data_IF_588142312673
#
_entry.id   IF_588142312673
#
_cell.length_a   1.000
_cell.length_b   1.000
_cell.length_c   1.000
_cell.angle_alpha   90.00
_cell.angle_beta   90.00
_cell.angle_gamma   90.00
#
_symmetry.space_group_name_H-M   'P 1'
#
loop_
_entity.id
_entity.type
_entity.pdbx_description
1 polymer ?
#
# COMPACT_ATOMS: atom_id res chain seq x y z
N UNK A 1 -1.99 -9.76 12.49
CA UNK A 1 -2.44 -8.47 11.10
C UNK A 1 -3.44 -9.12 10.42
N UNK A 2 -4.75 -8.62 10.38
CA UNK A 2 -6.00 -8.61 9.61
C UNK A 2 -5.46 -9.10 8.20
N UNK A 3 -4.57 -8.27 7.24
CA UNK A 3 -3.88 -8.17 5.85
C UNK A 3 -2.84 -7.97 5.41
N UNK A 4 -1.91 -9.56 6.13
CA UNK A 4 -0.51 -9.47 6.31
C UNK A 4 0.07 -9.29 4.71
N UNK A 5 -0.55 -10.18 3.37
CA UNK A 5 -0.50 -10.09 2.56
C UNK A 5 -0.35 -8.82 1.68
N UNK A 6 -1.25 -7.74 1.72
CA UNK A 6 -1.41 -6.56 1.99
C UNK A 6 -0.51 -5.67 2.15
N UNK A 7 0.12 -5.61 3.69
CA UNK A 7 0.48 -5.05 4.24
C UNK A 7 2.24 -5.10 3.61
N UNK A 8 2.73 -6.07 3.33
CA UNK A 8 3.95 -7.26 2.87
C UNK A 8 3.94 -6.45 1.73
N UNK A 9 3.33 -6.44 0.83
CA UNK A 9 3.01 -5.72 -0.52
C UNK A 9 3.24 -4.55 -0.81
N UNK A 10 2.69 -3.99 0.15
CA UNK A 10 2.31 -2.26 0.31
C UNK A 10 3.70 -1.79 0.61
N UNK A 11 4.35 -2.42 1.52
CA UNK A 11 6.14 -1.92 1.95
C UNK A 11 7.39 -2.34 1.23
N UNK A 12 7.14 -3.25 0.49
CA UNK A 12 7.65 -3.30 -0.47
C UNK A 12 7.62 -2.68 -1.94
N UNK A 13 6.56 -2.28 -2.18
CA UNK A 13 6.49 -1.41 -3.18
C UNK A 13 6.71 -0.19 -2.39
N UNK A 14 6.65 0.81 -1.49
CA UNK A 14 7.20 1.53 -0.62
C UNK A 14 9.09 1.30 -0.93
N UNK A 15 9.45 0.13 -0.91
CA UNK A 15 10.72 0.12 -0.86
C UNK A 15 11.30 0.34 -2.21
N UNK A 16 10.19 -0.08 -3.22
CA UNK A 16 10.72 0.01 -4.64
C UNK A 16 10.93 1.27 -5.26
N UNK A 17 10.23 2.40 -4.34
CA UNK A 17 10.33 3.92 -4.97
C UNK A 17 11.33 4.40 -3.89
N UNK A 18 11.66 3.98 -3.14
CA UNK A 18 13.15 4.54 -2.37
C UNK A 18 12.61 4.93 -0.88
N UNK A 19 11.44 4.68 -0.53
CA UNK A 19 10.97 5.31 0.78
C UNK A 19 11.79 4.57 2.03
N UNK A 20 12.06 5.67 3.03
CA UNK A 20 13.25 4.83 4.28
C UNK A 20 12.45 3.93 4.83
N UNK A 21 13.04 2.95 5.20
CA UNK A 21 12.99 2.06 6.43
C UNK A 21 12.22 2.70 7.83
N UNK A 22 12.32 3.74 7.67
CA UNK A 22 11.96 4.45 9.18
C UNK A 22 10.56 4.29 9.47
N UNK A 23 9.74 3.74 10.11
CA UNK A 23 8.04 3.74 9.88
C UNK A 23 7.27 5.09 10.00
N UNK A 24 7.92 6.21 10.51
CA UNK A 24 7.68 7.28 10.57
C UNK A 24 7.49 8.32 9.10
N UNK A 25 8.63 7.97 8.42
CA UNK A 25 8.79 8.03 7.11
C UNK A 25 7.53 7.89 6.38
N UNK A 26 7.75 6.48 6.58
CA UNK A 26 6.73 5.45 5.47
C UNK A 26 5.59 5.91 5.44
N UNK A 27 4.67 6.65 6.95
CA UNK A 27 3.55 6.81 7.40
C UNK A 27 3.33 8.14 7.01
N UNK A 28 4.43 8.83 6.90
CA UNK A 28 4.34 10.36 6.26
C UNK A 28 4.28 10.27 5.00
N UNK A 29 4.92 9.85 3.81
CA UNK A 29 5.48 9.45 2.56
C UNK A 29 4.06 8.92 2.37
N UNK A 30 3.29 7.72 2.85
CA UNK A 30 2.40 6.99 2.57
C UNK A 30 1.29 8.09 2.72
N UNK A 31 1.23 8.81 3.93
CA UNK A 31 -0.13 9.83 4.08
C UNK A 31 -0.36 10.45 3.23
N UNK A 32 0.72 11.11 2.57
CA UNK A 32 1.01 12.26 1.62
C UNK A 32 0.54 12.05 0.01
N UNK A 33 0.81 10.56 -0.41
CA UNK A 33 0.76 9.98 -1.39
C UNK A 33 -0.59 9.84 -1.90
N UNK A 34 -1.33 9.34 -0.85
CA UNK A 34 -2.82 8.72 -0.96
C UNK A 34 -3.68 9.86 -0.36
N UNK A 35 -3.15 10.70 -0.22
CA UNK A 35 -3.85 11.91 0.87
C UNK A 35 -4.71 11.26 1.53
N UNK A 36 -5.00 10.56 2.80
CA UNK A 36 -5.08 10.11 4.31
C UNK A 36 -4.39 10.34 5.53
N UNK A 37 -5.16 10.68 6.47
CA UNK A 37 -4.71 10.63 7.71
C UNK A 37 -3.60 9.54 7.87
N UNK A 38 -2.38 9.87 9.13
CA UNK A 38 -1.92 9.56 9.17
C UNK A 38 -1.78 8.15 9.98
N UNK A 39 -2.58 8.74 10.91
CA UNK A 39 -3.03 7.30 11.64
C UNK A 39 -3.68 5.88 10.63
N UNK A 40 -4.59 6.26 9.36
CA UNK A 40 -4.72 5.31 8.31
C UNK A 40 -3.72 5.01 8.02
N UNK A 41 -2.29 5.19 7.55
CA UNK A 41 -1.34 4.71 6.58
C UNK A 41 -0.93 3.79 7.55
N UNK A 42 -0.81 4.19 8.99
CA UNK A 42 0.19 3.25 10.04
C UNK A 42 -0.79 2.10 10.10
N UNK A 43 -2.20 2.34 10.08
CA UNK A 43 -2.88 1.10 10.05
C UNK A 43 -2.69 0.12 9.08
N UNK A 44 -2.85 0.73 7.85
CA UNK A 44 -2.40 0.31 6.23
C UNK A 44 -1.23 -0.99 6.16
N UNK A 45 0.03 0.26 6.74
CA UNK A 45 1.40 -0.22 6.41
C UNK A 45 1.40 -1.29 7.76
N UNK A 46 0.74 -1.79 9.04
CA UNK A 46 0.81 -2.95 9.58
C UNK A 46 0.03 -3.43 9.51
N UNK A 47 -0.82 -3.27 8.33
CA UNK A 47 -1.88 -4.85 8.22
C UNK A 47 -3.08 -4.51 9.19
N UNK A 48 -3.34 -4.08 9.98
CA UNK A 48 -4.52 -3.67 11.17
C UNK A 48 -6.12 -2.90 10.19
N UNK A 49 -6.00 -2.31 8.97
CA UNK A 49 -7.32 -2.69 8.24
C UNK A 49 -7.07 -2.78 6.93
N UNK A 50 -8.24 -2.85 6.34
CA UNK A 50 -8.26 -3.22 4.67
C UNK A 50 -8.29 -1.95 4.27
N UNK A 51 -7.78 -1.68 3.61
CA UNK A 51 -8.08 -0.40 2.37
C UNK A 51 -9.86 -0.40 1.76
N UNK A 52 -10.40 0.15 1.77
CA UNK A 52 -11.98 0.62 1.27
C UNK A 52 -11.38 0.34 -0.95
N UNK A 53 -12.66 0.13 -1.63
CA UNK A 53 -12.42 -0.06 -3.02
C UNK A 53 -11.63 1.23 -3.65
N UNK A 54 -11.91 2.41 -3.58
CA UNK A 54 -11.75 3.53 -3.62
C UNK A 54 -10.12 3.81 -3.32
N UNK A 55 -9.58 3.62 -2.09
CA UNK A 55 -8.46 4.15 -1.75
C UNK A 55 -7.26 2.48 -2.12
N UNK A 56 -7.97 1.56 -2.40
CA UNK A 56 -7.13 0.32 -3.05
C UNK A 56 -7.09 1.06 -4.58
N UNK A 57 -7.39 1.16 -5.32
CA UNK A 57 -7.49 1.82 -6.68
C UNK A 57 -6.67 3.15 -6.71
N UNK A 58 -6.93 3.86 -5.83
CA UNK A 58 -6.08 4.97 -5.74
C UNK A 58 -4.60 4.56 -5.17
N UNK A 59 -4.39 4.15 -4.17
CA UNK A 59 -3.05 3.15 -4.11
C UNK A 59 -2.24 2.14 -4.78
N UNK A 60 -2.96 0.92 -6.20
CA UNK A 60 -3.05 0.34 -7.29
C UNK A 60 -2.40 1.32 -8.24
N UNK A 61 -3.24 2.64 -8.48
CA UNK A 61 -2.34 3.50 -9.67
C UNK A 61 -1.49 4.45 -9.44
N UNK A 62 -1.31 5.02 -8.01
CA UNK A 62 -0.21 5.60 -7.50
C UNK A 62 1.18 4.91 -7.21
N UNK A 63 1.06 3.70 -7.07
CA UNK A 63 2.33 2.52 -7.02
C UNK A 63 2.54 1.92 -8.73
N UNK A 64 1.49 2.40 -9.52
CA UNK A 64 1.35 2.02 -11.00
C UNK A 64 1.83 -0.29 -10.69
N UNK A 65 0.51 -0.44 -9.56
CA UNK A 65 0.74 -2.28 -9.71
C UNK A 65 -0.69 -2.07 -9.50
N UNK A 66 -1.26 -3.90 -10.66
CA UNK A 66 -2.78 -4.27 -9.98
C UNK A 66 -3.30 -4.20 -8.31
N UNK A 67 -4.30 -3.89 -8.52
CA UNK A 67 -5.20 -3.78 -7.22
C UNK A 67 -5.84 -4.98 -6.36
N UNK A 68 -5.73 -6.19 -7.24
CA UNK A 68 -6.22 -6.94 -6.64
C UNK A 68 -4.96 -8.15 -6.51
N UNK A 69 -3.74 -7.92 -6.81
CA UNK A 69 -2.09 -8.33 -7.11
C UNK A 69 -1.63 -7.21 -5.28
N UNK A 70 -2.36 -6.42 -5.55
CA UNK A 70 -2.34 -5.41 -3.71
C UNK A 70 -2.40 -6.10 -2.97
N UNK A 71 -3.87 -6.33 -3.07
CA UNK A 71 -4.57 -7.38 -1.86
C UNK A 71 -4.07 -8.90 -1.46
N UNK A 72 -3.67 -9.24 -2.56
CA UNK A 72 -3.40 -11.11 -2.47
C UNK A 72 -4.25 -11.84 -3.21
N UNK A 73 -5.10 -10.97 -3.92
CA UNK A 73 -6.06 -12.02 -4.67
C UNK A 73 -5.43 -12.45 -6.28
N UNK A 74 -4.58 -11.66 -6.89
CA UNK A 74 -4.01 -12.21 -7.87
C UNK A 74 -2.27 -12.22 -7.74
N UNK A 75 -1.61 -13.07 -8.13
CA UNK A 75 0.03 -12.82 -8.34
C UNK A 75 0.62 -11.95 -9.71
N UNK A 76 -0.42 -12.00 -10.55
CA UNK A 76 0.38 -11.05 -11.40
C UNK A 76 0.30 -9.18 -11.02
N UNK A 77 1.46 -8.96 -10.84
CA UNK A 77 1.76 -7.40 -9.95
C UNK A 77 1.31 -6.86 -11.00
N UNK A 78 1.48 -6.15 -12.45
CA UNK A 78 1.02 -5.43 -13.41
C UNK A 78 0.26 -6.29 -14.16
N UNK A 79 -1.16 -5.11 -14.63
CA UNK A 79 -2.05 -5.59 -15.99
C UNK A 79 -1.28 -5.36 -16.90
N UNK A 80 -0.45 -6.26 -17.56
CA UNK A 80 0.31 -6.68 -18.59
C UNK A 80 -0.86 -6.49 -20.15
N UNK A 81 -0.77 -4.96 -20.55
CA UNK A 81 -1.10 -4.73 -21.47
C UNK A 81 -0.70 -5.53 -23.19
#
# INVERSE_FOLDING_TARGET
>A
MLNKRFSERLNKELDSIGVPETTAERIEVLSKLIKIPRFKAEALLNGNTNPDEALLNTLAQELEVNADWLIGKSDSKSDSH
#
